data_IF_019224777598
#
_entry.id   IF_019224777598
#
_cell.length_a   1.000
_cell.length_b   1.000
_cell.length_c   1.000
_cell.angle_alpha   90.00
_cell.angle_beta   90.00
_cell.angle_gamma   90.00
#
_symmetry.space_group_name_H-M   'P 1'
#
loop_
_entity.id
_entity.type
_entity.pdbx_description
1 polymer ?
#
# COMPACT_ATOMS: atom_id res chain seq x y z
N UNK A 1 -61.22 -119.06 16.06
CA UNK A 1 -61.60 -117.88 15.60
C UNK A 1 -60.98 -116.97 16.49
N UNK A 2 -59.94 -115.81 15.84
CA UNK A 2 -59.28 -115.00 16.29
C UNK A 2 -57.90 -114.42 15.97
N UNK A 3 -57.68 -114.86 15.12
CA UNK A 3 -56.24 -114.45 14.35
C UNK A 3 -56.07 -113.41 13.81
N UNK A 4 -57.40 -113.07 12.80
CA UNK A 4 -57.45 -112.65 11.65
C UNK A 4 -57.95 -110.97 11.92
N UNK A 5 -58.66 -110.99 13.22
CA UNK A 5 -58.96 -109.46 14.00
C UNK A 5 -57.77 -108.59 14.07
N UNK A 6 -56.77 -109.47 14.91
CA UNK A 6 -55.14 -108.53 14.86
C UNK A 6 -55.08 -108.16 13.65
N UNK A 7 -55.27 -108.56 12.58
CA UNK A 7 -54.55 -108.41 11.29
C UNK A 7 -55.15 -107.46 10.11
N UNK A 8 -56.63 -107.47 10.89
CA UNK A 8 -57.43 -106.67 10.30
C UNK A 8 -57.33 -105.35 11.19
N UNK A 9 -57.22 -105.32 12.23
CA UNK A 9 -57.14 -104.03 13.29
C UNK A 9 -55.68 -103.44 13.31
N UNK A 10 -54.55 -103.77 13.28
CA UNK A 10 -53.75 -102.96 12.95
C UNK A 10 -53.50 -102.90 11.41
N UNK A 11 -54.15 -103.71 10.57
CA UNK A 11 -53.98 -102.75 9.12
C UNK A 11 -54.62 -101.84 8.66
N UNK A 12 -55.62 -101.93 9.56
CA UNK A 12 -56.61 -100.53 9.49
C UNK A 12 -56.19 -99.02 10.34
N UNK A 13 -55.29 -100.02 11.61
CA UNK A 13 -54.89 -98.69 11.87
C UNK A 13 -53.32 -98.24 11.05
N UNK A 14 -52.83 -99.07 10.50
CA UNK A 14 -51.50 -98.74 9.57
C UNK A 14 -52.07 -97.62 8.12
N UNK A 15 -53.29 -98.15 8.18
CA UNK A 15 -53.81 -97.34 6.81
C UNK A 15 -54.45 -95.71 7.46
N UNK A 16 -54.98 -95.76 8.48
CA UNK A 16 -55.62 -94.51 9.16
C UNK A 16 -54.00 -93.42 9.26
N UNK A 17 -53.15 -94.18 10.00
CA UNK A 17 -51.80 -93.72 10.18
C UNK A 17 -51.18 -93.18 8.88
N UNK A 18 -50.97 -94.13 7.73
CA UNK A 18 -51.04 -93.43 6.45
C UNK A 18 -51.59 -92.52 5.98
N UNK A 19 -52.77 -92.65 6.03
CA UNK A 19 -53.75 -91.40 5.46
C UNK A 19 -53.14 -89.46 6.41
N UNK A 20 -53.14 -89.93 7.28
CA UNK A 20 -52.52 -88.53 8.30
C UNK A 20 -51.17 -88.41 8.18
N UNK A 21 -50.02 -89.20 7.92
CA UNK A 21 -48.98 -89.21 7.52
C UNK A 21 -48.57 -88.34 6.37
N UNK A 22 -49.31 -88.88 5.42
CA UNK A 22 -49.32 -88.10 4.35
C UNK A 22 -50.19 -87.06 3.93
N UNK A 23 -51.00 -86.61 4.58
CA UNK A 23 -51.76 -85.31 4.77
C UNK A 23 -50.81 -84.34 5.77
N UNK A 24 -50.50 -84.64 6.94
CA UNK A 24 -49.50 -84.22 7.63
C UNK A 24 -48.12 -83.80 7.09
N UNK A 25 -47.70 -84.54 6.03
CA UNK A 25 -46.37 -84.39 4.55
C UNK A 25 -46.88 -83.06 4.13
N UNK A 26 -47.84 -83.26 3.52
CA UNK A 26 -48.10 -82.54 2.31
C UNK A 26 -48.56 -80.92 3.28
N UNK A 27 -49.08 -81.33 4.52
CA UNK A 27 -48.90 -79.42 5.45
C UNK A 27 -47.79 -78.92 5.60
N UNK A 28 -47.32 -80.03 5.92
CA UNK A 28 -45.25 -79.25 6.55
C UNK A 28 -45.03 -79.04 5.56
N UNK A 29 -44.71 -79.68 4.21
CA UNK A 29 -44.38 -78.96 2.74
C UNK A 29 -44.70 -77.64 2.22
N UNK A 30 -46.18 -77.46 2.41
CA UNK A 30 -46.76 -76.38 2.31
C UNK A 30 -46.40 -74.63 2.91
N UNK A 31 -46.63 -75.56 4.25
CA UNK A 31 -46.00 -74.60 5.59
C UNK A 31 -44.52 -74.18 5.18
N UNK A 32 -43.81 -75.32 5.12
CA UNK A 32 -42.06 -74.88 4.75
C UNK A 32 -42.19 -73.52 3.14
N UNK A 33 -42.84 -74.18 2.21
CA UNK A 33 -43.33 -73.37 1.10
C UNK A 33 -43.55 -71.66 1.63
N UNK A 34 -44.48 -71.76 2.52
CA UNK A 34 -45.11 -70.44 2.64
C UNK A 34 -43.88 -69.95 3.50
N UNK A 35 -43.34 -70.20 4.48
CA UNK A 35 -42.60 -69.85 5.42
C UNK A 35 -41.09 -69.26 4.33
N UNK A 36 -40.54 -69.76 3.58
CA UNK A 36 -39.66 -69.87 2.34
C UNK A 36 -39.98 -68.36 1.57
N UNK A 37 -41.17 -68.70 0.79
CA UNK A 37 -41.63 -67.65 0.06
C UNK A 37 -41.47 -66.23 1.04
N UNK A 38 -42.41 -66.10 2.54
CA UNK A 38 -42.52 -65.18 3.44
C UNK A 38 -40.95 -64.42 3.53
N UNK A 39 -40.19 -65.37 3.75
CA UNK A 39 -38.60 -65.26 4.21
C UNK A 39 -38.24 -64.28 3.24
N UNK A 40 -38.05 -65.02 2.06
CA UNK A 40 -37.05 -64.53 1.11
C UNK A 40 -38.38 -62.98 0.63
N UNK A 41 -39.63 -62.78 0.90
CA UNK A 41 -40.19 -61.33 0.48
C UNK A 41 -39.62 -60.38 2.08
N UNK A 42 -39.04 -61.10 2.75
CA UNK A 42 -38.57 -60.42 3.84
C UNK A 42 -37.13 -59.47 3.62
N UNK A 43 -36.46 -60.71 2.79
CA UNK A 43 -35.04 -60.54 2.74
C UNK A 43 -35.12 -59.42 1.59
N UNK A 44 -36.22 -59.77 0.61
CA UNK A 44 -36.27 -58.52 -0.23
C UNK A 44 -36.27 -56.82 0.00
N UNK A 45 -37.65 -56.74 1.02
CA UNK A 45 -37.78 -55.86 1.60
C UNK A 45 -36.91 -55.21 2.31
N UNK A 46 -36.18 -55.65 3.21
CA UNK A 46 -34.93 -55.39 3.86
C UNK A 46 -33.74 -54.78 3.10
N UNK A 47 -33.59 -55.41 1.68
CA UNK A 47 -32.60 -55.42 0.71
C UNK A 47 -32.97 -53.84 0.07
N UNK A 48 -34.05 -53.80 -0.23
CA UNK A 48 -34.49 -51.87 -0.95
C UNK A 48 -34.35 -51.60 0.42
N UNK A 49 -35.15 -51.59 1.35
CA UNK A 49 -34.56 -50.32 2.43
C UNK A 49 -33.25 -50.09 2.84
N UNK A 50 -32.47 -51.39 2.77
CA UNK A 50 -30.96 -50.89 2.89
C UNK A 50 -30.11 -49.94 1.57
N UNK A 51 -30.74 -50.23 0.70
CA UNK A 51 -30.19 -49.99 -0.57
C UNK A 51 -31.45 -48.43 -0.58
N UNK A 52 -31.85 -48.33 -0.41
CA UNK A 52 -32.52 -46.63 -0.23
C UNK A 52 -32.31 -46.31 0.77
N UNK A 53 -31.87 -46.38 2.14
CA UNK A 53 -31.17 -45.96 3.00
C UNK A 53 -29.91 -45.40 2.63
N UNK A 54 -28.73 -46.54 2.13
CA UNK A 54 -26.84 -46.45 1.29
C UNK A 54 -27.41 -44.79 0.33
N UNK A 55 -28.18 -44.99 -0.51
CA UNK A 55 -28.22 -43.91 -1.40
C UNK A 55 -28.84 -42.75 -1.00
N UNK A 56 -29.30 -42.64 0.08
CA UNK A 56 -30.19 -41.34 0.89
C UNK A 56 -28.80 -40.42 1.60
N UNK A 57 -28.06 -41.92 1.88
CA UNK A 57 -26.64 -41.27 2.97
C UNK A 57 -25.89 -41.00 2.03
N UNK A 58 -25.27 -41.85 0.65
CA UNK A 58 -24.69 -41.10 0.04
C UNK A 58 -24.62 -39.70 -0.83
N UNK A 59 -26.13 -39.11 -0.85
CA UNK A 59 -26.25 -38.38 -1.55
C UNK A 59 -26.25 -36.57 -0.22
N UNK A 60 -26.57 -37.28 0.73
CA UNK A 60 -26.47 -36.31 2.13
C UNK A 60 -24.62 -35.82 2.10
N UNK A 61 -24.07 -37.01 2.09
CA UNK A 61 -22.86 -37.04 2.73
C UNK A 61 -22.22 -36.14 1.19
N UNK A 62 -22.52 -36.56 -0.04
CA UNK A 62 -21.95 -35.53 -1.13
C UNK A 62 -22.70 -33.91 -1.03
N UNK A 63 -23.77 -34.10 -0.95
CA UNK A 63 -24.47 -32.73 -0.66
C UNK A 63 -23.21 -31.97 0.57
N UNK A 64 -23.08 -32.63 2.09
CA UNK A 64 -22.47 -31.78 2.81
C UNK A 64 -20.87 -31.53 2.30
N UNK A 65 -20.34 -32.88 1.84
CA UNK A 65 -18.99 -32.47 1.02
C UNK A 65 -18.65 -31.34 -0.15
N UNK A 66 -19.74 -30.93 -0.69
CA UNK A 66 -20.02 -30.32 -1.84
C UNK A 66 -20.26 -28.60 -1.08
N UNK A 67 -21.36 -28.70 -0.26
CA UNK A 67 -21.20 -27.91 0.77
C UNK A 67 -19.99 -26.90 1.40
N UNK A 68 -19.22 -28.13 2.21
CA UNK A 68 -18.14 -27.22 2.39
C UNK A 68 -17.00 -27.17 1.60
N UNK A 69 -16.85 -27.39 0.56
CA UNK A 69 -15.84 -27.73 -0.73
C UNK A 69 -16.01 -25.56 -1.25
N UNK A 70 -17.26 -25.71 -1.09
CA UNK A 70 -17.99 -24.18 -1.64
C UNK A 70 -18.04 -23.52 -0.38
N UNK A 71 -18.26 -23.70 0.52
CA UNK A 71 -17.61 -22.56 1.56
C UNK A 71 -16.07 -22.22 1.45
N UNK A 72 -15.04 -23.35 1.48
CA UNK A 72 -13.79 -23.33 1.45
C UNK A 72 -13.32 -22.62 0.58
N UNK A 73 -14.03 -22.53 -0.56
CA UNK A 73 -13.82 -22.08 -1.63
C UNK A 73 -13.64 -20.60 -2.18
N UNK A 74 -15.32 -19.84 -1.11
CA UNK A 74 -15.56 -18.56 -1.15
C UNK A 74 -15.10 -17.47 0.16
N UNK A 75 -14.65 -18.73 1.42
CA UNK A 75 -13.38 -18.15 2.23
C UNK A 75 -12.01 -17.77 1.38
N UNK A 76 -11.61 -18.98 1.22
CA UNK A 76 -10.36 -18.29 0.04
C UNK A 76 -10.31 -17.17 -0.98
N UNK A 77 -11.25 -17.20 -1.30
CA UNK A 77 -11.58 -16.43 -2.70
C UNK A 77 -11.68 -14.95 -2.28
N UNK A 78 -12.51 -14.73 -0.70
CA UNK A 78 -12.80 -13.56 -0.29
C UNK A 78 -11.31 -13.20 0.31
N UNK A 79 -10.33 -14.31 0.87
CA UNK A 79 -9.28 -13.93 1.41
C UNK A 79 -8.10 -13.38 0.63
N UNK A 80 -8.40 -14.01 -0.65
CA UNK A 80 -7.11 -13.77 -1.86
C UNK A 80 -7.82 -12.50 -2.07
N UNK A 81 -8.95 -11.70 -2.75
CA UNK A 81 -9.51 -10.38 -2.98
C UNK A 81 -8.94 -9.65 -1.72
N UNK A 82 -8.91 -9.86 -0.41
CA UNK A 82 -8.72 -8.78 0.57
C UNK A 82 -7.11 -8.82 0.38
N UNK A 83 -6.41 -9.97 0.50
CA UNK A 83 -4.81 -9.87 0.27
C UNK A 83 -4.51 -9.04 -0.74
N UNK A 84 -5.16 -9.46 -2.35
CA UNK A 84 -4.74 -8.45 -3.29
C UNK A 84 -5.25 -6.84 -3.67
N UNK A 85 -6.26 -6.73 -3.12
CA UNK A 85 -6.95 -5.32 -2.41
C UNK A 85 -6.19 -4.54 -1.48
N UNK A 86 -5.74 -4.94 -0.48
CA UNK A 86 -4.38 -4.49 0.09
C UNK A 86 -3.17 -4.29 0.18
N UNK A 87 -2.64 -5.37 -0.94
CA UNK A 87 -1.54 -5.38 -1.48
C UNK A 87 -1.29 -4.31 -2.46
N UNK A 88 -2.46 -4.17 -3.34
CA UNK A 88 -2.93 -2.90 -4.18
C UNK A 88 -2.20 -1.50 -3.78
N UNK A 89 -3.75 -1.34 -2.52
CA UNK A 89 -3.43 -0.42 -1.84
C UNK A 89 -1.65 0.42 -1.38
N UNK A 90 -1.37 -0.78 -0.38
CA UNK A 90 -0.20 -0.74 -0.39
C UNK A 90 1.09 -0.09 -1.33
N UNK A 91 1.01 -0.73 -2.21
CA UNK A 91 1.80 -0.60 -3.76
C UNK A 91 1.25 0.99 -4.06
N UNK A 92 -0.07 1.43 -4.36
CA UNK A 92 -0.27 2.66 -4.71
C UNK A 92 0.20 3.63 -3.59
N UNK A 93 -0.04 3.38 -2.35
CA UNK A 93 0.61 4.74 -1.21
C UNK A 93 1.99 4.47 -1.47
N UNK A 94 2.46 3.77 -1.57
CA UNK A 94 4.69 3.12 -1.69
C UNK A 94 4.55 3.97 -2.65
N UNK A 95 4.03 4.01 -3.76
CA UNK A 95 4.46 4.72 -5.14
C UNK A 95 4.24 6.30 -4.99
N UNK A 96 2.95 6.46 -4.76
CA UNK A 96 2.30 8.24 -4.39
C UNK A 96 3.56 8.39 -3.22
N UNK A 97 3.75 8.43 -2.07
CA UNK A 97 4.82 8.57 -1.25
C UNK A 97 6.50 8.52 -1.91
N UNK A 98 6.74 7.55 -2.72
CA UNK A 98 7.67 7.82 -3.61
C UNK A 98 7.87 9.02 -4.50
N UNK A 99 7.24 9.12 -5.15
CA UNK A 99 6.84 10.32 -6.23
C UNK A 99 6.81 11.59 -4.96
N UNK A 100 6.50 11.58 -4.33
CA UNK A 100 6.31 13.01 -3.09
C UNK A 100 7.82 13.31 -2.89
N UNK A 101 8.52 12.16 -2.40
CA UNK A 101 9.76 12.10 -1.82
C UNK A 101 10.67 12.67 -3.41
N UNK A 102 10.40 12.05 -4.28
CA UNK A 102 11.49 12.40 -5.24
C UNK A 102 11.02 14.61 -5.56
N UNK A 103 9.95 14.79 -5.80
CA UNK A 103 9.34 15.85 -5.70
C UNK A 103 10.48 17.18 -4.84
N UNK A 104 9.78 16.67 -3.65
CA UNK A 104 10.93 17.20 -2.37
C UNK A 104 12.25 17.17 -2.52
N UNK A 105 12.84 16.29 -2.97
CA UNK A 105 14.36 15.94 -3.24
C UNK A 105 14.80 17.21 -4.23
N UNK A 106 14.05 17.24 -5.04
CA UNK A 106 14.01 18.42 -6.30
C UNK A 106 14.01 19.70 -6.08
N UNK A 107 12.77 19.97 -4.92
CA UNK A 107 12.33 21.26 -4.29
C UNK A 107 14.23 21.55 -3.13
N UNK A 108 14.13 20.90 -2.55
CA UNK A 108 15.10 20.84 -1.69
C UNK A 108 16.57 21.32 -2.21
N UNK A 109 16.75 20.65 -3.26
CA UNK A 109 17.99 20.46 -4.04
C UNK A 109 18.27 21.95 -4.45
N UNK A 110 16.73 22.31 -5.55
CA UNK A 110 16.50 23.73 -6.25
C UNK A 110 16.87 25.30 -5.25
N UNK A 111 16.32 25.05 -4.10
CA UNK A 111 16.68 25.81 -3.02
C UNK A 111 18.05 26.13 -2.17
N UNK A 112 18.80 24.68 -2.02
CA UNK A 112 20.02 25.07 -1.85
C UNK A 112 20.85 25.88 -2.98
N UNK A 113 20.62 25.32 -4.26
CA UNK A 113 21.46 26.55 -5.28
C UNK A 113 20.99 27.61 -5.12
N UNK A 114 19.83 27.89 -4.89
CA UNK A 114 19.25 29.53 -4.88
C UNK A 114 19.84 29.72 -3.84
N UNK A 115 19.74 29.59 -2.27
CA UNK A 115 20.89 30.05 -1.60
C UNK A 115 21.81 30.18 -1.74
N UNK A 116 22.69 28.93 -1.96
CA UNK A 116 24.24 29.48 -2.99
C UNK A 116 24.12 30.70 -3.85
N UNK A 117 23.26 30.55 -4.91
CA UNK A 117 23.40 31.66 -5.39
C UNK A 117 23.61 33.15 -5.28
N UNK A 118 22.36 33.12 -3.96
CA UNK A 118 22.27 34.28 -3.25
C UNK A 118 23.38 35.25 -2.06
N UNK A 119 23.90 33.77 -1.26
CA UNK A 119 24.96 34.06 -1.04
C UNK A 119 26.11 34.66 -1.93
N UNK A 120 26.42 34.18 -3.17
CA UNK A 120 27.69 34.92 -3.90
C UNK A 120 27.28 35.88 -4.37
N UNK A 121 25.45 36.19 -4.39
CA UNK A 121 25.36 37.77 -4.96
C UNK A 121 25.37 38.94 -3.97
N UNK A 122 25.09 38.36 -2.42
CA UNK A 122 25.39 39.17 -1.39
C UNK A 122 26.84 39.51 -1.23
N UNK A 123 27.39 38.51 -1.22
CA UNK A 123 28.99 38.80 -1.20
C UNK A 123 29.62 39.61 -2.30
N UNK A 124 28.89 39.84 -3.75
CA UNK A 124 29.35 40.71 -4.56
C UNK A 124 28.89 41.97 -4.49
N UNK A 125 27.84 41.89 -4.06
CA UNK A 125 27.26 43.20 -3.88
C UNK A 125 28.33 44.17 -2.78
N UNK A 126 28.41 43.36 -1.75
CA UNK A 126 28.91 43.94 -0.93
C UNK A 126 30.39 44.23 -1.03
N UNK A 127 31.14 43.99 -1.79
CA UNK A 127 32.40 44.36 -2.52
C UNK A 127 32.08 45.62 -3.35
N UNK A 128 30.79 45.42 -4.47
CA UNK A 128 30.88 46.55 -5.27
C UNK A 128 30.46 47.59 -4.07
N UNK A 129 29.55 47.71 -3.23
CA UNK A 129 29.80 48.45 -2.16
C UNK A 129 30.68 49.37 -1.67
N UNK A 130 31.43 48.31 -1.43
CA UNK A 130 32.69 48.90 -0.71
C UNK A 130 33.65 50.09 -1.52
N UNK A 131 33.69 49.45 -2.75
CA UNK A 131 34.60 50.19 -3.84
C UNK A 131 33.46 51.06 -4.02
N UNK A 132 32.48 51.26 -4.55
CA UNK A 132 31.81 52.50 -4.40
C UNK A 132 32.20 53.54 -3.41
N UNK A 133 31.88 53.47 -2.05
CA UNK A 133 32.15 53.70 -0.98
C UNK A 133 33.87 54.66 -1.13
N UNK A 134 34.66 53.53 -1.21
CA UNK A 134 36.18 53.79 -1.50
C UNK A 134 36.41 55.08 -2.36
N UNK A 135 34.99 54.83 -3.97
CA UNK A 135 35.67 55.79 -4.97
C UNK A 135 35.11 57.06 -4.07
N UNK A 136 34.13 57.25 -4.13
CA UNK A 136 33.51 58.27 -3.14
C UNK A 136 34.54 59.17 -2.00
N UNK A 137 34.72 58.57 -1.23
CA UNK A 137 36.05 59.02 -0.08
C UNK A 137 37.40 59.63 -1.28
N UNK A 138 37.83 58.88 -1.89
CA UNK A 138 39.26 59.41 -3.06
C UNK A 138 38.61 60.35 -3.63
N UNK A 139 37.05 60.63 -4.32
CA UNK A 139 36.79 61.56 -4.66
C UNK A 139 36.69 63.00 -3.80
N UNK A 140 36.31 62.90 -2.40
CA UNK A 140 36.64 63.95 -1.70
C UNK A 140 37.62 64.26 -1.43
N UNK A 141 38.53 63.65 -0.97
CA UNK A 141 40.02 63.62 -0.92
C UNK A 141 40.46 64.67 -2.06
N UNK A 142 39.96 63.79 -3.01
CA UNK A 142 41.01 65.07 -4.58
C UNK A 142 40.00 66.35 -4.59
N UNK A 143 38.91 66.40 -4.03
CA UNK A 143 38.67 67.72 -3.91
C UNK A 143 39.09 68.46 -3.08
N UNK A 144 39.06 67.96 -1.98
CA UNK A 144 39.65 69.24 -0.80
C UNK A 144 41.26 69.70 -1.05
N UNK A 145 42.00 68.60 -1.45
CA UNK A 145 43.28 68.66 -2.24
C UNK A 145 42.90 69.88 -3.37
N UNK A 146 42.37 69.16 -4.28
CA UNK A 146 42.29 70.68 -5.16
C UNK A 146 42.17 72.15 -4.42
N UNK A 147 40.84 72.09 -3.60
CA UNK A 147 40.44 73.44 -2.94
C UNK A 147 41.71 73.82 -2.51
N UNK A 148 42.20 73.17 -1.47
CA UNK A 148 43.37 73.80 -0.88
C UNK A 148 44.72 74.03 -2.30
N UNK A 149 44.88 73.47 -2.77
CA UNK A 149 46.04 73.98 -4.28
C UNK A 149 45.55 75.40 -4.91
N UNK A 150 44.38 75.35 -4.45
CA UNK A 150 43.93 76.55 -5.54
C UNK A 150 44.02 78.13 -4.23
N UNK A 151 43.28 77.03 -3.21
CA UNK A 151 43.65 78.33 -1.89
C UNK A 151 45.50 78.85 -2.10
N UNK A 152 46.23 77.81 -2.05
CA UNK A 152 47.73 78.45 -1.81
C UNK A 152 47.89 79.17 -3.11
N UNK A 153 47.77 78.47 -4.48
CA UNK A 153 48.02 79.49 -5.42
C UNK A 153 47.33 81.02 -5.38
N UNK A 154 46.38 80.85 -5.17
CA UNK A 154 45.47 82.64 -4.62
C UNK A 154 46.35 83.21 -3.67
N UNK A 155 46.28 82.65 -2.79
CA UNK A 155 47.60 83.41 -1.75
C UNK A 155 48.74 83.78 -1.79
N UNK A 156 49.53 82.40 -2.92
CA UNK A 156 50.65 83.39 -3.49
C UNK A 156 50.63 84.30 -4.81
N UNK A 157 49.53 84.42 -5.38
CA UNK A 157 49.19 85.72 -6.36
C UNK A 157 49.08 86.83 -5.55
N UNK A 158 48.07 86.56 -4.65
CA UNK A 158 47.73 87.94 -3.71
C UNK A 158 49.45 88.61 -3.31
N UNK A 159 50.36 87.86 -2.86
CA UNK A 159 51.59 88.46 -1.87
C UNK A 159 52.14 88.57 -2.98
N UNK A 160 52.61 88.11 -4.44
CA UNK A 160 53.31 88.52 -5.23
C UNK A 160 52.53 90.10 -5.80
N UNK A 161 51.23 90.04 -5.73
CA UNK A 161 50.52 91.30 -6.12
C UNK A 161 51.21 92.13 -5.06
N UNK A 162 51.38 92.12 -3.91
CA UNK A 162 51.11 92.72 -2.61
C UNK A 162 53.25 93.33 -2.65
N UNK A 163 53.40 92.41 -3.40
CA UNK A 163 55.28 92.60 -3.29
C UNK A 163 55.22 93.51 -4.32
N UNK A 164 54.58 93.31 -5.05
CA UNK A 164 54.35 94.38 -6.67
C UNK A 164 54.97 95.84 -6.59
N UNK A 165 55.95 96.28 -7.28
CA UNK A 165 56.56 97.83 -6.63
C UNK A 165 54.88 98.36 -7.82
N UNK A 166 54.36 97.57 -8.89
CA UNK A 166 53.18 98.42 -9.56
C UNK A 166 52.25 98.88 -8.79
N UNK A 167 51.66 97.87 -7.84
CA UNK A 167 50.27 98.56 -6.72
C UNK A 167 50.55 99.20 -6.01
N UNK A 168 52.03 99.47 -5.61
CA UNK A 168 51.89 100.45 -4.57
C UNK A 168 51.86 102.29 -4.61
N UNK A 169 51.34 102.65 -4.28
CA UNK A 169 51.42 103.87 -4.62
C UNK A 169 52.60 104.92 -4.91
N UNK A 170 52.86 105.56 -5.57
CA UNK A 170 54.24 106.10 -5.64
C UNK A 170 54.27 107.17 -4.83
N UNK A 171 55.50 107.16 -3.90
CA UNK A 171 55.61 108.12 -2.99
C UNK A 171 55.60 109.42 -3.14
N UNK A 172 54.37 110.37 -2.15
CA UNK A 172 53.93 111.51 -2.63
C UNK A 172 55.44 112.67 -3.41
N UNK A 173 55.71 113.27 -4.24
CA UNK A 173 56.63 114.71 -4.94
C UNK A 173 57.32 114.87 -3.78
N UNK A 174 58.23 114.67 -2.85
CA UNK A 174 58.85 115.98 -2.54
C UNK A 174 59.70 117.19 -3.01
N UNK A 175 59.21 118.17 -3.49
CA UNK A 175 60.13 118.91 -4.35
C UNK A 175 61.69 118.98 -3.64
N UNK A 176 62.59 119.36 -4.44
CA UNK A 176 64.05 119.52 -3.46
C UNK A 176 64.19 120.83 -2.76
N UNK A 177 64.54 120.40 -1.49
CA UNK A 177 64.93 121.69 -0.77
C UNK A 177 65.76 123.06 -1.64
N UNK A 178 65.29 124.02 -1.53
CA UNK A 178 66.48 124.67 -2.41
C UNK A 178 67.65 125.11 -1.20
N UNK A 179 68.92 125.39 -1.80
CA UNK A 179 69.63 125.91 -0.83
C UNK A 179 69.58 127.35 -0.10
#
# INVERSE_FOLDING_TARGET
MKKWMYLISVGSMTAVFLFFYFAHLKESEKREAEHKVALQKQLDQKAKEKADLEEKARIDAAAKTAARAAEEAKKEADRIAKWEATSREIQNTTDSLNAETDKFAKEAAALEIQLDNLRNQKEKLNRETFELAKRVEQAKINKQNAEMGIQRTTEMIARRADASSLTKMPPPYVPPAKS
#
